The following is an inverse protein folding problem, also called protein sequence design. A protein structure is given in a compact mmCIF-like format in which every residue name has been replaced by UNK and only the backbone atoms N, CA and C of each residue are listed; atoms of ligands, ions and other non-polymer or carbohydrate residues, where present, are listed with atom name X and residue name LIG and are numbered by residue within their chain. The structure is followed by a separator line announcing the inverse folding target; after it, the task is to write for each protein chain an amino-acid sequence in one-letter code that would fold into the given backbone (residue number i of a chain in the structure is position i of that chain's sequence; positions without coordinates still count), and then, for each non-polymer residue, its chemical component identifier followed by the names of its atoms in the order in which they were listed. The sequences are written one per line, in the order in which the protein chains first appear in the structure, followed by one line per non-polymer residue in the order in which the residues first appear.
data_IF_057237759616
#
_entry.id   IF_057237759616
#
_cell.length_a   1.000
_cell.length_b   1.000
_cell.length_c   1.000
_cell.angle_alpha   90.00
_cell.angle_beta   90.00
_cell.angle_gamma   90.00
#
_symmetry.space_group_name_H-M   'P 1'
#
loop_
_entity.id
_entity.type
_entity.pdbx_description
1 polymer ?
#
# COMPACT_ATOMS: atom_id res chain seq x y z
N UNK A 1 -13.85 -3.51 -5.79
CA UNK A 1 -15.63 -4.04 -4.93
C UNK A 1 -15.62 -5.67 -4.96
N UNK A 2 -16.28 -6.31 -4.16
CA UNK A 2 -16.50 -7.62 -4.49
C UNK A 2 -17.29 -7.94 -5.62
N UNK A 3 -18.64 -6.86 -6.00
CA UNK A 3 -19.00 -6.91 -7.13
C UNK A 3 -18.15 -7.07 -8.20
N UNK A 4 -17.00 -5.77 -8.42
CA UNK A 4 -16.27 -6.18 -9.66
C UNK A 4 -15.50 -7.35 -9.47
N UNK A 5 -14.80 -8.13 -8.62
CA UNK A 5 -14.37 -9.01 -7.96
C UNK A 5 -15.15 -10.33 -9.03
N UNK A 6 -16.38 -10.28 -8.56
CA UNK A 6 -17.56 -11.61 -8.73
C UNK A 6 -18.05 -11.16 -9.98
N UNK A 7 -17.91 -10.19 -10.89
CA UNK A 7 -18.54 -9.57 -12.27
C UNK A 7 -17.08 -10.40 -13.13
N UNK A 8 -15.73 -10.12 -12.16
CA UNK A 8 -14.50 -10.72 -13.21
C UNK A 8 -13.76 -11.89 -13.24
N UNK A 9 -14.25 -12.71 -12.25
CA UNK A 9 -13.86 -14.34 -12.14
C UNK A 9 -14.85 -15.41 -12.55
N UNK A 10 -14.18 -15.96 -13.30
CA UNK A 10 -15.68 -17.31 -13.52
C UNK A 10 -15.72 -18.06 -12.62
N UNK A 11 -17.69 -18.87 -12.30
CA UNK A 11 -18.17 -18.78 -11.24
C UNK A 11 -17.72 -19.60 -10.18
N UNK A 12 -16.52 -20.43 -10.73
CA UNK A 12 -16.47 -21.76 -9.93
C UNK A 12 -15.05 -21.09 -9.13
N UNK A 13 -14.76 -19.96 -9.44
CA UNK A 13 -13.58 -19.32 -8.30
C UNK A 13 -14.95 -18.20 -7.76
N UNK A 14 -15.32 -17.65 -7.49
CA UNK A 14 -16.49 -16.99 -6.51
C UNK A 14 -16.15 -17.80 -5.18
N UNK A 15 -15.63 -16.71 -4.65
CA UNK A 15 -15.75 -16.87 -2.87
C UNK A 15 -17.54 -16.82 -2.31
N UNK A 16 -17.69 -17.34 -1.37
CA UNK A 16 -18.96 -17.65 -0.70
C UNK A 16 -18.98 -15.97 -0.17
N UNK A 17 -18.38 -15.09 0.34
CA UNK A 17 -18.29 -14.03 0.96
C UNK A 17 -16.94 -13.14 0.26
N UNK A 18 -17.41 -11.76 0.62
CA UNK A 18 -16.29 -10.46 0.60
C UNK A 18 -14.94 -10.91 1.27
N UNK A 19 -14.40 -12.16 1.42
CA UNK A 19 -13.34 -12.03 2.38
C UNK A 19 -11.86 -11.13 2.46
N UNK A 20 -11.92 -10.02 1.61
CA UNK A 20 -11.23 -8.87 1.69
C UNK A 20 -12.04 -8.17 2.40
N UNK A 21 -13.28 -7.71 1.99
CA UNK A 21 -13.83 -7.19 3.01
C UNK A 21 -13.89 -7.33 4.26
N UNK A 22 -14.25 -8.51 4.73
CA UNK A 22 -14.83 -9.23 6.22
C UNK A 22 -13.32 -9.00 6.84
N UNK A 23 -12.07 -9.28 6.07
CA UNK A 23 -11.03 -8.90 6.53
C UNK A 23 -10.82 -7.81 7.36
N UNK A 24 -11.22 -6.76 6.18
CA UNK A 24 -10.71 -5.39 7.17
C UNK A 24 -11.77 -5.37 8.23
N UNK A 25 -13.02 -5.95 7.75
CA UNK A 25 -14.14 -5.35 8.95
C UNK A 25 -13.83 -6.09 10.30
N UNK A 26 -13.41 -7.27 10.35
CA UNK A 26 -12.59 -7.89 11.90
C UNK A 26 -11.25 -7.22 12.20
N UNK A 27 -10.16 -6.63 10.98
CA UNK A 27 -9.58 -6.03 12.12
C UNK A 27 -9.92 -4.39 12.79
N UNK A 28 -11.03 -4.08 11.84
CA UNK A 28 -11.75 -2.42 12.15
C UNK A 28 -12.39 -2.50 13.37
N UNK A 29 -13.23 -3.92 13.95
CA UNK A 29 -13.87 -4.32 15.30
C UNK A 29 -13.05 -4.67 16.87
N UNK A 30 -11.34 -5.06 15.98
CA UNK A 30 -10.87 -5.42 17.04
C UNK A 30 -10.36 -3.56 18.30
N UNK A 31 -10.54 -3.90 19.47
CA UNK A 31 -9.66 -2.99 20.69
C UNK A 31 -8.61 -2.74 20.51
N UNK A 32 -8.16 -1.86 21.53
CA UNK A 32 -7.12 -0.77 21.22
C UNK A 32 -7.23 0.15 20.47
N UNK A 33 -7.84 0.80 19.39
CA UNK A 33 -8.40 2.05 18.50
C UNK A 33 -9.60 2.24 18.43
N UNK A 34 -9.98 3.69 19.52
CA UNK A 34 -10.66 4.13 18.60
C UNK A 34 -11.12 4.82 18.00
N UNK A 35 -10.61 5.43 17.28
CA UNK A 35 -10.53 6.51 15.99
C UNK A 35 -10.70 5.68 14.78
N UNK A 36 -11.34 6.13 13.84
CA UNK A 36 -10.94 5.46 12.12
C UNK A 36 -9.85 5.17 11.60
N UNK A 37 -8.72 6.35 11.95
CA UNK A 37 -7.58 6.39 11.14
C UNK A 37 -6.86 5.51 12.34
N UNK A 38 -6.94 5.40 13.51
CA UNK A 38 -5.89 4.49 14.51
C UNK A 38 -6.07 3.33 13.67
N UNK A 39 -7.42 2.85 13.56
CA UNK A 39 -7.74 1.31 13.16
C UNK A 39 -6.91 1.14 12.03
N UNK A 40 -7.05 1.96 10.85
CA UNK A 40 -6.36 2.11 9.45
C UNK A 40 -5.29 1.78 9.38
N UNK A 41 -4.69 2.77 10.69
CA UNK A 41 -3.38 2.34 10.58
C UNK A 41 -2.31 1.62 11.09
N UNK A 42 -3.44 0.86 12.05
CA UNK A 42 -2.69 -0.24 12.68
C UNK A 42 -2.92 -1.48 11.67
N UNK A 43 -4.09 -1.41 10.82
CA UNK A 43 -3.62 -2.27 9.72
C UNK A 43 -2.89 -2.50 9.27
N UNK A 44 -2.38 -0.77 8.44
CA UNK A 44 -1.39 -0.58 7.60
C UNK A 44 0.00 -1.26 8.05
N UNK A 45 -0.03 -0.91 9.41
CA UNK A 45 1.74 -1.36 9.76
C UNK A 45 1.94 -2.85 10.36
N UNK A 46 0.58 -3.19 10.47
CA UNK A 46 0.63 -4.77 10.99
C UNK A 46 0.55 -5.75 9.80
N UNK A 47 -0.22 -5.28 8.72
CA UNK A 47 -0.33 -6.19 7.64
C UNK A 47 0.30 -5.75 6.48
N UNK A 48 0.13 -4.31 5.83
CA UNK A 48 0.67 -3.60 4.77
C UNK A 48 2.37 -3.32 4.46
N UNK A 49 2.60 -3.19 6.03
CA UNK A 49 3.80 -2.70 5.68
C UNK A 49 4.80 -3.46 5.41
N UNK A 50 4.61 -4.95 5.90
CA UNK A 50 5.30 -5.85 6.44
C UNK A 50 5.53 -6.60 4.68
N UNK A 51 3.95 -6.79 3.86
CA UNK A 51 4.79 -7.82 2.70
C UNK A 51 4.60 -6.41 1.17
N UNK A 52 4.49 -5.16 1.19
CA UNK A 52 4.49 -4.33 0.16
C UNK A 52 5.79 -3.57 0.37
N UNK A 53 6.17 -2.26 1.21
CA UNK A 53 6.90 -1.20 0.71
C UNK A 53 8.73 -1.88 1.62
N UNK A 54 8.34 -2.23 2.61
CA UNK A 54 9.70 -3.22 3.63
C UNK A 54 10.22 -4.18 2.53
N UNK A 55 9.61 -5.12 2.27
CA UNK A 55 9.88 -6.49 1.30
C UNK A 55 10.29 -5.72 -0.06
N UNK A 56 9.65 -4.87 -0.60
CA UNK A 56 10.17 -4.55 -2.15
C UNK A 56 11.26 -3.66 -1.97
N UNK A 57 11.48 -2.60 -0.97
CA UNK A 57 13.06 -2.11 -0.53
C UNK A 57 14.02 -3.37 0.13
N UNK A 58 13.60 -4.08 0.70
CA UNK A 58 14.82 -5.32 1.10
C UNK A 58 15.08 -5.95 -0.16
N UNK A 59 14.49 -6.74 -0.75
CA UNK A 59 15.01 -7.27 -1.75
C UNK A 59 15.78 -6.98 -3.17
N UNK A 60 14.88 -5.32 -3.09
CA UNK A 60 16.10 -4.49 -4.25
C UNK A 60 17.11 -4.32 -4.08
N UNK A 61 17.69 -3.84 -2.98
CA UNK A 61 18.35 -3.69 -2.03
C UNK A 61 19.64 -5.02 -2.00
N UNK A 62 18.94 -6.02 -1.86
CA UNK A 62 19.79 -6.79 -1.57
C UNK A 62 20.14 -7.75 -2.74
N UNK A 63 19.62 -7.91 -3.61
CA UNK A 63 19.43 -8.40 -4.85
C UNK A 63 20.99 -7.84 -5.81
N UNK A 64 21.73 -6.54 -4.99
CA UNK A 64 22.89 -5.71 -5.34
C UNK A 64 23.83 -6.03 -4.06
N UNK A 65 23.26 -6.72 -2.76
CA UNK A 65 24.44 -6.88 -1.49
C UNK A 65 24.30 -5.39 -0.98
N UNK A 66 23.25 -4.72 -1.07
CA UNK A 66 23.18 -3.65 -0.62
C UNK A 66 22.16 -3.65 1.03
N UNK A 67 22.39 -3.29 2.03
CA UNK A 67 21.92 -3.35 3.34
C UNK A 67 20.78 -1.75 3.23
N UNK A 68 19.87 -2.22 3.38
CA UNK A 68 18.86 -0.58 3.40
C UNK A 68 18.67 -0.41 4.87
N UNK A 69 18.55 0.40 5.43
CA UNK A 69 17.86 1.25 6.55
C UNK A 69 16.91 1.89 6.27
N UNK A 70 15.35 2.04 7.19
CA UNK A 70 14.58 2.47 7.49
C UNK A 70 14.28 3.08 8.70
N UNK A 71 14.82 4.09 9.02
CA UNK A 71 14.73 5.04 10.53
C UNK A 71 13.18 5.24 10.74
N UNK A 72 12.55 5.13 9.80
CA UNK A 72 10.91 5.58 10.37
C UNK A 72 10.34 4.62 10.83
N UNK A 73 10.71 3.51 10.68
CA UNK A 73 10.66 2.04 11.17
C UNK A 73 11.15 2.07 12.82
N UNK A 74 12.19 2.83 12.99
CA UNK A 74 12.64 2.64 14.89
C UNK A 74 11.32 2.16 15.25
N UNK A 75 11.39 1.42 16.14
CA UNK A 75 10.36 1.42 17.24
C UNK A 75 9.74 2.42 18.00
N UNK A 76 10.80 2.83 18.69
CA UNK A 76 10.51 3.98 19.67
C UNK A 76 9.92 4.97 18.76
N UNK A 77 10.01 5.24 17.57
CA UNK A 77 9.35 6.12 16.77
C UNK A 77 7.78 6.15 16.14
N UNK A 78 7.72 4.88 15.58
CA UNK A 78 6.49 3.59 15.92
C UNK A 78 5.66 3.85 17.18
N UNK A 79 6.27 3.60 17.75
CA UNK A 79 5.16 3.66 19.49
C UNK A 79 4.95 5.08 19.78
N UNK A 80 5.84 6.01 19.61
CA UNK A 80 5.41 7.63 19.91
C UNK A 80 4.24 7.75 18.88
N UNK A 81 4.60 8.11 17.42
CA UNK A 81 3.14 7.82 16.62
C UNK A 81 2.08 7.64 17.14
N UNK A 82 2.26 6.14 17.09
CA UNK A 82 0.73 5.34 17.82
C UNK A 82 0.15 5.88 19.10
N UNK A 83 0.92 6.87 19.65
CA UNK A 83 0.23 7.26 20.80
C UNK A 83 -0.27 8.41 20.59
N UNK A 84 0.20 9.52 19.37
CA UNK A 84 -0.28 10.71 18.41
C UNK A 84 -1.57 10.81 18.81
N UNK A 85 -2.37 11.68 19.40
CA UNK A 85 -3.79 11.82 19.00
C UNK A 85 -4.33 11.62 17.92
N UNK A 86 -5.25 11.07 17.67
CA UNK A 86 -6.19 11.05 16.18
C UNK A 86 -6.30 12.06 15.54
N UNK A 87 -6.04 13.51 16.14
CA UNK A 87 -7.09 14.83 15.43
C UNK A 87 -5.28 15.67 15.28
N UNK A 88 -4.16 14.39 15.08
CA UNK A 88 -2.86 15.09 14.58
C UNK A 88 -2.89 14.52 13.32
N UNK A 89 -3.42 12.99 13.12
CA UNK A 89 -2.75 12.58 12.00
C UNK A 89 -3.47 12.54 10.90
N UNK A 90 -4.56 13.08 10.98
CA UNK A 90 -5.07 13.66 9.64
C UNK A 90 -4.72 15.02 9.14
N UNK A 91 -4.70 16.24 9.81
CA UNK A 91 -4.10 17.69 9.44
C UNK A 91 -3.17 17.38 7.75
N UNK A 92 -3.30 18.50 7.17
CA UNK A 92 -1.85 18.95 6.08
C UNK A 92 -1.85 17.06 5.08
N UNK A 93 -2.62 16.27 5.11
CA UNK A 93 -2.62 15.23 4.38
C UNK A 93 -1.90 14.46 4.82
N UNK A 94 -2.29 14.39 6.39
CA UNK A 94 -1.55 13.08 7.05
C UNK A 94 -0.21 12.85 7.73
N UNK A 95 0.61 14.34 7.53
CA UNK A 95 1.80 14.93 8.03
C UNK A 95 2.05 15.75 8.47
N UNK A 96 1.25 16.36 9.24
CA UNK A 96 1.65 17.83 9.99
C UNK A 96 2.70 17.81 11.26
N UNK A 97 2.19 16.49 12.02
CA UNK A 97 3.67 16.56 13.18
C UNK A 97 4.51 16.46 12.63
N UNK A 98 4.67 15.69 11.36
CA UNK A 98 6.37 15.56 10.67
C UNK A 98 6.98 16.51 10.18
N UNK A 99 5.90 17.33 9.67
CA UNK A 99 6.18 18.37 8.99
C UNK A 99 6.88 19.84 10.34
N UNK A 100 6.00 19.96 10.96
CA UNK A 100 6.28 20.59 12.03
C UNK A 100 7.58 20.39 12.95
N UNK A 101 8.10 19.00 12.91
CA UNK A 101 9.15 18.63 13.69
C UNK A 101 10.53 19.02 12.39
N UNK A 102 9.83 18.68 11.31
CA UNK A 102 11.22 18.46 9.92
C UNK A 102 11.53 20.46 10.35
N UNK A 103 10.32 21.44 10.20
CA UNK A 103 11.12 22.77 10.03
C UNK A 103 11.99 23.67 10.65
N UNK A 104 11.92 22.73 11.94
CA UNK A 104 13.13 22.95 12.83
C UNK A 104 14.91 22.36 12.01
N UNK A 105 14.72 21.68 11.48
CA UNK A 105 16.04 21.42 10.85
C UNK A 105 16.01 21.14 9.20
N UNK A 106 15.28 21.27 8.45
CA UNK A 106 15.13 21.25 6.88
C UNK A 106 14.41 22.84 6.58
N UNK A 107 14.75 23.13 5.56
CA UNK A 107 14.35 24.55 4.63
C UNK A 107 12.87 24.57 4.61
N UNK A 108 11.87 25.24 4.82
CA UNK A 108 10.59 25.08 4.72
C UNK A 108 9.64 25.10 3.31
N UNK A 109 10.72 25.64 2.01
CA UNK A 109 10.38 25.47 1.01
C UNK A 109 10.85 23.76 0.52
N UNK A 110 11.61 23.17 0.73
CA UNK A 110 11.65 21.38 0.84
C UNK A 110 10.37 20.76 1.86
N UNK A 111 9.89 21.41 2.78
CA UNK A 111 8.83 20.97 3.62
C UNK A 111 7.37 20.40 2.89
N UNK A 112 7.38 22.17 2.25
CA UNK A 112 6.42 22.52 2.02
C UNK A 112 5.81 22.54 0.28
N UNK A 113 6.88 21.69 -0.14
CA UNK A 113 6.75 21.24 -1.80
C UNK A 113 5.90 20.80 -2.10
N UNK A 114 5.34 20.74 -3.02
CA UNK A 114 4.04 19.86 -3.45
C UNK A 114 4.76 18.18 -3.84
N UNK A 115 3.63 17.57 -3.44
CA UNK A 115 4.53 16.01 -3.38
C UNK A 115 4.42 15.70 -4.65
N UNK A 116 5.83 15.61 -5.33
CA UNK A 116 6.28 14.58 -6.46
C UNK A 116 5.53 13.89 -6.82
N UNK A 117 5.42 12.91 -7.98
CA UNK A 117 5.31 11.91 -8.66
C UNK A 117 6.62 11.18 -8.59
N UNK A 118 6.70 9.79 -8.12
CA UNK A 118 7.80 8.78 -8.16
C UNK A 118 7.15 8.10 -9.42
N UNK A 119 8.00 8.76 -10.68
CA UNK A 119 7.55 7.94 -11.66
C UNK A 119 7.87 6.57 -11.81
N UNK A 120 7.48 5.50 -11.96
CA UNK A 120 7.55 4.45 -12.12
C UNK A 120 6.69 3.98 -13.47
N UNK A 121 7.72 4.45 -14.60
CA UNK A 121 7.09 4.75 -15.61
C UNK A 121 6.53 3.45 -16.38
N UNK A 122 6.89 2.34 -16.24
CA UNK A 122 6.51 1.15 -16.75
C UNK A 122 5.10 0.43 -16.51
N UNK A 123 4.89 0.66 -15.22
CA UNK A 123 3.99 -0.15 -14.52
C UNK A 123 2.72 0.69 -15.00
N UNK A 124 2.20 1.83 -14.57
CA UNK A 124 0.84 2.68 -15.02
C UNK A 124 0.23 2.26 -16.65
N UNK A 125 1.12 3.22 -17.67
CA UNK A 125 0.98 3.20 -18.72
C UNK A 125 1.81 2.23 -19.66
N UNK A 126 1.35 1.04 -20.11
CA UNK A 126 2.21 -0.08 -20.89
C UNK A 126 2.12 0.15 -22.21
N UNK A 127 3.07 0.57 -22.72
CA UNK A 127 3.49 0.97 -24.07
C UNK A 127 4.41 0.12 -25.00
N UNK A 128 4.19 0.42 -26.11
CA UNK A 128 5.69 -0.73 -27.07
C UNK A 128 5.78 -1.85 -26.92
N UNK A 129 6.68 -2.28 -26.91
CA UNK A 129 7.30 -3.71 -26.88
C UNK A 129 6.83 -4.40 -25.12
N UNK A 130 7.18 -3.57 -24.04
CA UNK A 130 6.25 -4.22 -23.02
C UNK A 130 4.84 -4.58 -23.11
N UNK A 131 3.99 -3.54 -23.55
CA UNK A 131 2.64 -3.80 -23.76
C UNK A 131 2.32 -4.65 -24.59
N UNK A 132 2.72 -5.11 -25.55
CA UNK A 132 2.89 -6.07 -26.58
C UNK A 132 3.64 -7.38 -25.70
N UNK A 133 4.21 -7.67 -25.19
CA UNK A 133 4.95 -8.72 -24.81
C UNK A 133 3.78 -9.37 -23.45
N UNK A 134 2.98 -8.61 -22.44
CA UNK A 134 2.44 -8.63 -21.46
C UNK A 134 0.89 -8.93 -22.07
N UNK A 135 0.99 -8.13 -23.49
CA UNK A 135 -0.65 -8.43 -23.88
C UNK A 135 -0.41 -10.33 -24.22
N UNK A 136 0.68 -10.37 -25.61
CA UNK A 136 0.70 -11.79 -25.97
C UNK A 136 1.22 -13.07 -24.77
N UNK A 137 1.25 -12.51 -23.64
CA UNK A 137 1.60 -13.81 -22.09
C UNK A 137 0.12 -13.88 -21.95
N UNK A 138 -0.64 -12.50 -21.82
CA UNK A 138 -1.95 -12.58 -20.89
C UNK A 138 -3.30 -13.38 -21.95
N UNK A 139 -2.79 -13.21 -23.47
CA UNK A 139 -4.16 -13.66 -24.40
C UNK A 139 -3.47 -14.95 -25.32
N UNK A 140 -2.16 -15.62 -24.27
CA UNK A 140 -2.20 -17.22 -24.80
C UNK A 140 -2.83 -17.92 -24.76
N UNK A 141 -3.74 -18.60 -25.35
CA UNK A 141 -4.87 -19.60 -24.86
C UNK A 141 -4.30 -20.95 -24.06
N UNK A 142 -3.19 -20.72 -24.03
CA UNK A 142 -2.17 -21.81 -23.10
C UNK A 142 -2.33 -21.51 -21.71
N UNK A 143 -2.60 -20.20 -21.49
CA UNK A 143 -2.56 -19.61 -20.12
C UNK A 143 -4.42 -19.73 -19.40
N UNK A 144 -4.99 -20.20 -20.59
CA UNK A 144 -6.70 -20.16 -20.08
C UNK A 144 -6.24 -20.84 -18.89
N UNK A 145 -6.77 -20.67 -17.81
CA UNK A 145 -7.27 -20.94 -16.74
C UNK A 145 -8.36 -21.44 -16.18
N UNK A 146 -9.19 -20.93 -16.96
CA UNK A 146 -10.65 -20.29 -16.70
C UNK A 146 -10.71 -19.65 -15.32
N UNK A 147 -9.74 -18.52 -15.25
CA UNK A 147 -10.17 -17.91 -13.48
C UNK A 147 -10.98 -17.04 -13.82
N UNK A 148 -11.15 -15.94 -15.80
CA UNK A 148 -11.69 -14.80 -15.56
C UNK A 148 -13.08 -15.34 -16.42
N UNK A 149 -14.09 -14.86 -16.10
CA UNK A 149 -15.17 -14.23 -17.00
C UNK A 149 -15.35 -13.65 -18.01
N UNK A 150 -14.90 -14.51 -19.24
CA UNK A 150 -14.94 -13.50 -20.63
C UNK A 150 -15.81 -12.79 -21.33
N UNK A 151 -17.63 -12.81 -20.44
CA UNK A 151 -18.07 -12.09 -20.72
C UNK A 151 -18.37 -10.30 -20.55
#
# INVERSE_FOLDING_TARGET
SYKEYADTVAPQWLTANDAAGDFVREHFAMPGADAAVDKALRLDSTVMLVDDPVKRVDNMTMAWGLEARTPFLDYRLVELSARVPARFKLPDGGKQVLKEAARLVIPSEVIDRKKGYFPVPGLKHLEGDTLNWVRDLLLDPSQDRGLFNPT
#
